data_IF_772866170849
#
_entry.id   IF_772866170849
#
_cell.length_a   1.000
_cell.length_b   1.000
_cell.length_c   1.000
_cell.angle_alpha   90.00
_cell.angle_beta   90.00
_cell.angle_gamma   90.00
#
_symmetry.space_group_name_H-M   'P 1'
#
loop_
_entity.id
_entity.type
_entity.pdbx_description
1 polymer ?
#
# COMPACT_ATOMS: atom_id res chain seq x y z
N UNK A 1 8.44 36.25 13.99
CA UNK A 1 9.41 36.67 13.37
C UNK A 1 9.69 37.80 12.51
N UNK A 2 10.95 38.53 12.51
CA UNK A 2 11.34 39.62 11.67
C UNK A 2 11.05 39.71 10.43
N UNK A 3 10.59 40.81 9.75
CA UNK A 3 10.75 40.64 8.37
C UNK A 3 11.94 40.44 7.47
N UNK A 4 13.20 40.31 7.89
CA UNK A 4 14.35 39.74 7.49
C UNK A 4 14.04 38.16 7.31
N UNK A 5 13.85 37.52 8.36
CA UNK A 5 13.63 36.15 8.51
C UNK A 5 12.44 35.56 7.46
N UNK A 6 11.31 36.42 7.39
CA UNK A 6 10.30 35.99 6.18
C UNK A 6 10.97 35.85 4.53
N UNK A 7 11.81 37.06 4.42
CA UNK A 7 12.17 37.23 3.14
C UNK A 7 13.14 35.52 2.48
N UNK A 8 14.07 35.13 3.72
CA UNK A 8 15.10 34.19 3.64
C UNK A 8 13.77 32.70 3.49
N UNK A 9 12.64 32.53 4.20
CA UNK A 9 12.03 31.48 4.06
C UNK A 9 11.78 31.52 2.77
N UNK A 10 10.73 32.83 2.63
CA UNK A 10 10.51 32.91 0.59
C UNK A 10 11.44 32.41 -0.43
N UNK A 11 12.57 32.92 0.08
CA UNK A 11 13.89 32.50 -0.63
C UNK A 11 14.64 30.77 -0.80
N UNK A 12 14.22 30.19 0.46
CA UNK A 12 14.08 28.83 0.26
C UNK A 12 13.02 28.11 -0.24
N UNK A 13 11.71 28.68 0.21
CA UNK A 13 10.79 27.89 -0.33
C UNK A 13 11.06 27.60 -2.21
N UNK A 14 10.88 29.21 -2.93
CA UNK A 14 11.18 29.42 -4.11
C UNK A 14 12.54 28.50 -5.04
N UNK A 15 13.09 27.99 -3.91
CA UNK A 15 14.58 27.24 -4.19
C UNK A 15 14.20 25.77 -4.29
N UNK A 16 13.30 25.78 -3.42
CA UNK A 16 12.89 24.21 -3.39
C UNK A 16 11.65 23.34 -4.16
N UNK A 17 10.96 24.71 -4.76
CA UNK A 17 10.28 24.85 -5.73
C UNK A 17 10.87 24.50 -7.04
N UNK A 18 11.63 25.12 -7.50
CA UNK A 18 13.13 24.99 -8.60
C UNK A 18 13.32 23.47 -8.42
N UNK A 19 14.04 23.11 -7.45
CA UNK A 19 14.74 21.88 -7.59
C UNK A 19 13.49 20.79 -7.72
N UNK A 20 12.47 20.82 -7.38
CA UNK A 20 11.27 19.77 -7.29
C UNK A 20 10.72 20.29 -8.57
N UNK A 21 10.83 20.87 -9.29
CA UNK A 21 9.86 21.74 -10.41
C UNK A 21 8.65 21.79 -10.16
N UNK A 22 8.42 22.16 -9.29
CA UNK A 22 6.77 22.50 -8.70
C UNK A 22 6.51 23.92 -8.82
N UNK A 23 5.38 24.36 -8.40
CA UNK A 23 4.95 25.85 -8.15
C UNK A 23 4.68 25.80 -6.62
N UNK A 24 5.85 26.95 -6.01
CA UNK A 24 5.90 27.65 -4.83
C UNK A 24 4.81 28.12 -3.89
N UNK A 25 3.62 28.14 -2.81
CA UNK A 25 2.27 28.43 -2.19
C UNK A 25 3.06 30.09 -2.08
N UNK A 26 1.81 30.73 -2.08
CA UNK A 26 1.61 32.72 -2.43
C UNK A 26 2.23 32.63 -1.26
N UNK A 27 1.28 32.54 -0.07
CA UNK A 27 1.15 32.66 1.19
C UNK A 27 1.61 31.89 2.29
N UNK A 28 2.75 32.14 3.27
CA UNK A 28 3.92 31.64 3.97
C UNK A 28 2.99 31.10 5.08
N UNK A 29 2.29 32.70 5.88
CA UNK A 29 1.73 32.52 6.77
C UNK A 29 0.38 33.52 7.14
N UNK A 30 -0.14 33.14 7.80
CA UNK A 30 -1.67 33.72 8.13
C UNK A 30 -1.42 35.24 8.95
N UNK A 31 -2.57 35.27 8.78
CA UNK A 31 -3.05 36.82 9.71
C UNK A 31 -2.53 36.54 10.96
N UNK A 32 -2.57 35.46 11.99
CA UNK A 32 -2.57 35.16 13.06
C UNK A 32 -0.61 34.99 13.10
N UNK A 33 -0.30 34.94 12.14
CA UNK A 33 1.78 34.02 12.15
C UNK A 33 1.91 32.80 12.20
N UNK A 34 1.04 31.81 11.73
CA UNK A 34 1.02 30.61 11.74
C UNK A 34 0.97 29.69 10.23
N UNK A 35 2.07 28.85 9.77
CA UNK A 35 1.94 28.18 8.57
C UNK A 35 0.60 28.50 8.16
N UNK A 36 0.46 28.70 6.44
CA UNK A 36 -0.94 28.70 6.05
C UNK A 36 -1.46 27.31 5.34
N UNK A 37 -2.53 26.56 5.57
CA UNK A 37 -2.79 25.48 5.57
C UNK A 37 -2.72 24.97 3.88
N UNK A 38 -2.28 25.90 2.70
CA UNK A 38 -1.77 25.80 1.66
C UNK A 38 -0.21 25.35 1.59
N UNK A 39 0.75 26.35 2.43
CA UNK A 39 2.17 25.69 3.09
C UNK A 39 2.21 24.66 3.65
N UNK A 40 0.91 24.22 4.21
CA UNK A 40 1.41 22.67 5.14
C UNK A 40 1.14 21.76 4.36
N UNK A 41 -0.26 21.71 3.22
CA UNK A 41 -0.52 20.80 1.87
C UNK A 41 0.76 20.28 1.22
N UNK A 42 1.08 21.79 0.65
CA UNK A 42 2.66 21.92 -0.27
C UNK A 42 3.86 20.87 0.27
N UNK A 43 4.06 21.09 1.96
CA UNK A 43 5.08 20.64 2.33
C UNK A 43 4.64 19.01 2.80
N UNK A 44 3.29 18.62 3.12
CA UNK A 44 2.95 17.35 2.94
C UNK A 44 2.98 16.55 1.81
N UNK A 45 2.56 17.15 0.91
CA UNK A 45 2.79 16.69 -0.58
C UNK A 45 4.22 16.01 -1.58
N UNK A 46 4.96 17.47 -1.22
CA UNK A 46 6.71 17.58 -1.77
C UNK A 46 7.34 17.58 -0.82
N UNK A 47 7.24 16.83 0.28
CA UNK A 47 7.53 16.44 1.51
C UNK A 47 9.24 17.13 2.09
N UNK A 48 8.48 18.39 2.30
CA UNK A 48 9.33 19.89 2.89
C UNK A 48 9.58 19.92 3.82
N UNK A 49 10.75 19.91 4.85
CA UNK A 49 10.99 20.28 5.89
C UNK A 49 10.49 21.43 6.38
N UNK A 50 9.34 21.67 7.21
CA UNK A 50 8.86 23.19 8.14
C UNK A 50 10.51 23.60 8.97
N UNK A 51 10.44 22.95 9.22
CA UNK A 51 12.00 23.10 10.04
C UNK A 51 12.97 23.99 9.03
N UNK A 52 13.64 23.17 8.39
CA UNK A 52 14.58 23.61 7.15
C UNK A 52 13.81 24.69 6.72
N UNK A 53 12.67 24.85 6.37
CA UNK A 53 11.90 25.82 5.78
C UNK A 53 12.45 27.15 6.58
N UNK A 54 11.94 26.90 7.69
CA UNK A 54 11.80 28.14 9.23
C UNK A 54 12.85 28.82 9.78
N UNK A 55 13.91 27.43 9.56
CA UNK A 55 14.98 27.48 10.52
C UNK A 55 16.92 27.55 9.61
N UNK A 56 16.06 27.29 8.45
CA UNK A 56 17.26 26.89 7.99
C UNK A 56 18.33 25.44 8.23
N UNK A 57 17.45 24.60 9.19
CA UNK A 57 18.07 23.72 9.71
C UNK A 57 18.25 22.19 8.62
N UNK A 58 19.15 21.99 8.32
CA UNK A 58 19.36 21.02 6.86
C UNK A 58 19.07 19.58 7.72
N UNK A 59 19.31 19.57 8.88
CA UNK A 59 19.30 17.82 9.79
C UNK A 59 18.32 17.14 9.15
N UNK A 60 16.72 18.25 9.73
CA UNK A 60 15.50 17.27 9.55
C UNK A 60 15.28 16.91 8.47
N UNK A 61 15.54 18.02 7.06
CA UNK A 61 15.94 17.51 5.61
C UNK A 61 16.61 16.41 5.60
N UNK A 62 17.91 16.32 6.08
CA UNK A 62 18.64 14.90 5.72
C UNK A 62 18.01 13.77 6.54
N UNK A 63 16.89 13.65 7.41
CA UNK A 63 16.61 12.92 8.22
C UNK A 63 15.15 12.27 7.55
N UNK A 64 14.32 13.31 7.16
CA UNK A 64 13.66 12.91 6.22
C UNK A 64 13.60 12.04 5.10
N UNK A 65 14.79 12.68 4.13
CA UNK A 65 15.15 11.81 2.82
C UNK A 65 15.99 10.77 3.20
N UNK A 66 17.09 10.56 4.57
CA UNK A 66 17.26 8.92 4.63
C UNK A 66 16.06 8.13 5.58
N UNK A 67 15.05 8.73 5.72
CA UNK A 67 13.68 7.53 6.71
C UNK A 67 12.99 6.96 4.97
N UNK A 68 12.68 7.76 4.06
CA UNK A 68 12.27 7.81 3.18
C UNK A 68 12.66 6.58 2.15
N UNK A 69 14.40 6.80 1.94
CA UNK A 69 15.33 6.17 1.15
C UNK A 69 15.26 4.79 1.75
N UNK A 70 15.49 4.99 2.96
CA UNK A 70 16.11 3.81 3.76
C UNK A 70 14.55 2.71 4.05
N UNK A 71 13.56 3.07 4.03
CA UNK A 71 12.31 2.45 3.52
C UNK A 71 12.27 1.70 2.46
N UNK A 72 12.69 2.68 1.52
CA UNK A 72 12.74 1.99 -0.10
C UNK A 72 13.71 1.50 -0.07
N UNK A 73 14.52 1.41 0.24
CA UNK A 73 15.84 0.58 -0.03
C UNK A 73 15.54 -0.79 -0.52
N UNK A 74 16.66 -1.34 -1.51
CA UNK A 74 15.83 -2.92 -2.44
C UNK A 74 16.05 -3.92 -1.04
N UNK A 75 17.08 -3.64 -0.24
CA UNK A 75 17.32 -4.66 1.39
C UNK A 75 15.72 -4.53 1.75
N UNK A 76 15.63 -3.33 2.13
CA UNK A 76 14.33 -3.53 3.18
C UNK A 76 13.21 -3.72 2.92
N UNK A 77 12.94 -3.56 1.18
CA UNK A 77 11.64 -4.00 0.52
C UNK A 77 12.17 -5.89 0.60
N UNK A 78 13.19 -6.05 0.27
CA UNK A 78 13.58 -7.89 0.08
C UNK A 78 12.76 -8.32 1.47
N UNK A 79 13.33 -7.77 2.38
CA UNK A 79 13.18 -8.42 3.89
C UNK A 79 11.63 -8.19 3.96
N UNK A 80 11.00 -7.38 3.15
CA UNK A 80 9.26 -7.20 3.56
C UNK A 80 8.57 -8.35 2.92
N UNK A 81 9.05 -8.53 1.90
CA UNK A 81 8.76 -9.92 0.29
C UNK A 81 9.08 -10.97 1.41
N UNK A 82 10.09 -11.13 1.90
CA UNK A 82 10.52 -12.50 3.09
C UNK A 82 9.55 -12.66 3.59
N UNK A 83 8.81 -11.49 4.31
CA UNK A 83 8.23 -11.95 5.90
C UNK A 83 7.27 -11.89 5.42
N UNK A 84 7.00 -11.37 4.12
CA UNK A 84 5.33 -11.73 3.64
C UNK A 84 4.78 -12.85 3.26
N UNK A 85 5.64 -13.57 2.48
CA UNK A 85 6.17 -14.50 1.59
C UNK A 85 6.21 -15.69 2.75
N UNK A 86 6.52 -15.38 4.06
CA UNK A 86 6.71 -16.38 5.18
C UNK A 86 5.33 -16.25 5.65
N UNK A 87 4.67 -15.05 5.90
CA UNK A 87 3.29 -15.68 6.33
C UNK A 87 2.03 -16.04 5.58
N UNK A 88 2.57 -15.96 4.36
CA UNK A 88 1.57 -16.29 3.69
C UNK A 88 1.40 -18.03 2.60
N UNK A 89 3.01 -18.17 3.00
CA UNK A 89 3.48 -19.76 2.94
C UNK A 89 3.57 -19.92 1.33
N UNK A 90 4.25 -18.71 0.44
CA UNK A 90 4.27 -18.75 -0.44
C UNK A 90 5.72 -18.41 -0.70
N UNK A 91 6.01 -18.59 -2.39
CA UNK A 91 7.89 -18.42 -2.42
C UNK A 91 8.14 -16.67 -2.76
N UNK A 92 8.92 -16.32 -2.26
CA UNK A 92 9.20 -14.68 -2.50
C UNK A 92 9.56 -14.71 -3.62
N UNK A 93 8.84 -13.02 -3.84
CA UNK A 93 9.03 -13.24 -5.50
C UNK A 93 10.46 -11.91 -5.62
N UNK A 94 11.21 -11.62 -6.64
CA UNK A 94 12.48 -10.96 -6.85
C UNK A 94 12.59 -9.78 -7.02
N UNK A 95 13.10 -8.95 -6.79
CA UNK A 95 13.18 -7.64 -6.16
C UNK A 95 14.21 -7.06 -7.75
N UNK A 96 13.51 -6.68 -8.67
CA UNK A 96 14.17 -5.75 -9.75
C UNK A 96 14.55 -3.93 -9.09
N UNK A 97 15.33 -3.89 -9.64
CA UNK A 97 15.63 -2.28 -9.06
C UNK A 97 16.57 -1.94 -10.30
N UNK A 98 16.13 -0.04 -10.29
CA UNK A 98 16.84 0.57 -11.38
C UNK A 98 17.73 1.63 -10.51
N UNK A 99 19.03 2.33 -11.10
CA UNK A 99 19.04 3.21 -10.05
C UNK A 99 19.36 3.17 -8.22
N UNK A 100 19.40 2.15 -8.10
CA UNK A 100 18.91 1.78 -6.56
C UNK A 100 17.91 2.06 -5.96
N UNK A 101 16.65 2.02 -6.53
CA UNK A 101 15.37 2.22 -6.32
C UNK A 101 14.62 0.70 -6.73
N UNK A 102 13.30 0.35 -5.91
CA UNK A 102 12.58 -0.87 -6.20
C UNK A 102 12.23 -0.14 -7.57
N UNK A 103 11.87 -1.41 -8.86
CA UNK A 103 11.16 -1.56 -9.55
C UNK A 103 9.53 -1.63 -9.26
N UNK A 104 8.20 -1.22 -9.75
CA UNK A 104 7.12 -1.74 -9.68
C UNK A 104 7.17 -2.56 -11.29
N UNK A 105 6.92 -4.38 -10.57
CA UNK A 105 6.93 -4.97 -11.43
C UNK A 105 5.61 -5.70 -11.55
N UNK A 106 4.90 -6.17 -13.08
CA UNK A 106 3.65 -7.02 -12.79
C UNK A 106 3.90 -8.06 -11.47
N UNK A 107 5.09 -8.71 -11.52
CA UNK A 107 5.08 -9.88 -10.92
C UNK A 107 5.14 -9.38 -9.39
N UNK A 108 6.10 -8.31 -8.59
CA UNK A 108 5.62 -7.87 -7.65
C UNK A 108 4.48 -7.35 -7.19
N UNK A 109 3.52 -7.29 -8.06
CA UNK A 109 2.28 -6.92 -7.93
C UNK A 109 0.91 -8.30 -7.82
N UNK A 110 1.40 -9.10 -8.50
CA UNK A 110 1.14 -10.23 -8.07
C UNK A 110 1.36 -11.06 -7.07
N UNK A 111 2.15 -10.63 -6.99
CA UNK A 111 3.09 -11.89 -5.11
C UNK A 111 2.20 -10.64 -4.22
N UNK A 112 1.85 -9.45 -4.28
CA UNK A 112 1.05 -8.87 -3.38
C UNK A 112 -0.12 -9.16 -3.67
N UNK A 113 -0.94 -9.18 -4.11
CA UNK A 113 -2.13 -9.66 -4.72
C UNK A 113 -2.27 -11.46 -3.91
N UNK A 114 -1.64 -12.42 -3.86
CA UNK A 114 -1.25 -13.61 -3.41
C UNK A 114 -0.82 -13.77 -2.23
N UNK A 115 0.02 -12.82 -1.38
CA UNK A 115 0.36 -12.94 -0.42
C UNK A 115 -0.70 -12.23 0.80
N UNK A 116 -1.85 -11.32 -0.04
CA UNK A 116 -2.60 -10.81 0.85
C UNK A 116 -1.75 -9.11 1.54
N UNK A 117 -0.51 -8.88 0.21
CA UNK A 117 0.31 -7.76 0.73
C UNK A 117 -0.61 -6.68 0.38
N UNK A 118 -0.36 -5.59 1.09
CA UNK A 118 -0.34 -3.75 0.52
C UNK A 118 1.23 -3.25 -0.18
N UNK A 119 1.12 -2.70 -1.64
CA UNK A 119 1.63 -2.24 -2.03
C UNK A 119 2.76 -1.47 -1.54
N UNK A 120 1.56 -0.60 -1.01
CA UNK A 120 2.47 0.71 -0.53
C UNK A 120 2.76 0.55 0.57
N UNK A 121 2.38 -0.89 1.71
CA UNK A 121 3.44 -1.32 3.06
C UNK A 121 4.48 -1.84 2.56
N UNK A 122 4.51 -2.63 1.44
CA UNK A 122 5.98 -3.31 1.28
C UNK A 122 6.43 -2.43 0.64
N UNK A 123 6.39 -1.25 -0.11
CA UNK A 123 7.64 -0.55 -0.27
C UNK A 123 7.69 0.65 0.62
N UNK A 124 6.88 1.27 0.66
CA UNK A 124 7.06 2.26 1.98
C UNK A 124 6.92 2.16 3.18
N UNK A 125 6.92 0.53 3.37
CA UNK A 125 6.90 0.75 4.89
C UNK A 125 5.52 1.14 5.70
N UNK A 126 4.43 1.59 5.32
CA UNK A 126 3.30 2.64 5.80
C UNK A 126 2.95 1.32 6.71
N UNK A 127 3.00 1.21 8.01
CA UNK A 127 2.02 0.32 9.10
C UNK A 127 0.63 0.44 8.36
N UNK A 128 0.20 1.40 8.50
CA UNK A 128 -1.44 1.71 8.43
C UNK A 128 -2.22 0.75 7.01
N UNK A 129 -1.23 0.54 6.17
CA UNK A 129 -1.64 -0.33 5.06
C UNK A 129 -1.52 -1.64 4.85
N UNK A 130 -0.68 -2.09 5.90
CA UNK A 130 -0.91 -3.43 6.53
C UNK A 130 -2.19 -3.74 6.99
N UNK A 131 -2.17 -2.93 8.18
CA UNK A 131 -3.60 -3.16 9.07
C UNK A 131 -4.74 -3.02 7.77
N UNK A 132 -5.17 -2.35 7.45
CA UNK A 132 -5.88 -1.85 6.35
C UNK A 132 -6.50 -3.18 4.80
N UNK A 133 -5.02 -3.72 4.65
CA UNK A 133 -5.41 -5.19 4.16
C UNK A 133 -5.32 -6.04 5.07
N UNK A 134 -4.90 -6.32 5.94
CA UNK A 134 -5.62 -7.40 6.87
C UNK A 134 -7.21 -7.14 7.39
N UNK A 135 -7.55 -5.86 7.51
CA UNK A 135 -8.96 -5.98 7.61
C UNK A 135 -9.85 -6.24 6.66
N UNK A 136 -9.35 -6.11 5.06
CA UNK A 136 -10.36 -6.32 4.57
C UNK A 136 -10.10 -7.98 4.32
N UNK A 137 -9.02 -8.68 4.30
CA UNK A 137 -9.14 -10.21 4.05
C UNK A 137 -10.07 -10.70 4.99
N UNK A 138 -9.94 -10.13 6.69
CA UNK A 138 -10.47 -10.58 7.46
C UNK A 138 -11.82 -10.50 7.14
N UNK A 139 -12.62 -9.42 6.44
CA UNK A 139 -13.82 -9.27 5.88
C UNK A 139 -14.67 -9.76 4.79
N UNK A 140 -13.36 -10.00 4.11
CA UNK A 140 -13.69 -10.88 3.13
C UNK A 140 -13.83 -12.40 3.80
N UNK A 141 -12.90 -13.09 4.71
CA UNK A 141 -13.73 -14.18 5.41
C UNK A 141 -14.73 -14.36 5.73
N UNK A 142 -14.92 -13.28 6.95
CA UNK A 142 -15.79 -13.22 7.31
C UNK A 142 -17.26 -12.93 6.69
N UNK A 143 -17.45 -12.98 5.66
CA UNK A 143 -18.24 -12.68 4.53
C UNK A 143 -18.23 -13.89 3.97
N UNK A 144 -17.53 -14.59 3.40
CA UNK A 144 -17.40 -16.33 2.75
C UNK A 144 -17.86 -17.24 3.76
N UNK A 145 -17.71 -17.11 4.69
CA UNK A 145 -18.04 -17.92 6.19
C UNK A 145 -19.07 -18.09 6.39
N UNK A 146 -19.99 -16.41 6.54
CA UNK A 146 -21.40 -16.18 6.65
C UNK A 146 -22.22 -16.86 5.43
N UNK A 147 -21.75 -16.94 3.99
CA UNK A 147 -22.73 -17.39 3.20
C UNK A 147 -22.45 -19.06 3.35
N UNK A 148 -21.28 -19.61 3.66
CA UNK A 148 -20.52 -21.00 3.68
C UNK A 148 -21.86 -21.39 5.13
N UNK A 149 -22.09 -20.99 6.05
CA UNK A 149 -22.91 -21.38 7.48
C UNK A 149 -24.50 -21.19 6.87
N UNK A 150 -24.71 -20.33 6.10
CA UNK A 150 -26.20 -20.41 5.61
C UNK A 150 -26.33 -21.61 4.46
N UNK A 151 -25.53 -22.19 4.09
CA UNK A 151 -25.69 -23.90 2.93
C UNK A 151 -26.31 -24.71 4.05
N UNK A 152 -27.49 -25.36 3.81
CA UNK A 152 -27.57 -26.96 4.20
C UNK A 152 -26.30 -27.65 3.98
N UNK A 153 -26.50 -29.07 4.85
CA UNK A 153 -25.35 -30.06 4.59
C UNK A 153 -25.08 -30.90 3.10
N UNK A 154 -26.26 -30.82 2.21
CA UNK A 154 -26.11 -31.10 0.92
C UNK A 154 -24.62 -30.50 -0.05
N UNK A 155 -25.84 -29.05 0.41
CA UNK A 155 -24.71 -27.87 -0.68
C UNK A 155 -23.77 -27.73 -0.03
N UNK A 156 -23.39 -27.74 1.56
CA UNK A 156 -21.73 -27.90 1.79
C UNK A 156 -21.17 -28.95 1.28
N UNK A 157 -21.50 -29.94 1.41
CA UNK A 157 -20.74 -31.42 1.09
C UNK A 157 -20.46 -31.04 -0.78
N UNK A 158 -21.60 -30.71 -1.85
CA UNK A 158 -21.49 -30.50 -2.95
C UNK A 158 -20.11 -29.19 -3.15
N UNK A 159 -20.32 -28.03 -2.25
CA UNK A 159 -19.58 -26.79 -2.27
C UNK A 159 -18.02 -27.54 -1.81
N UNK A 160 -17.78 -28.49 -1.36
CA UNK A 160 -16.94 -28.57 -0.86
C UNK A 160 -16.04 -30.02 -2.11
N UNK A 161 -16.83 -30.43 -2.95
CA UNK A 161 -16.47 -31.64 -3.79
C UNK A 161 -16.25 -30.87 -4.88
N UNK A 162 -16.85 -30.00 -4.93
CA UNK A 162 -16.09 -28.71 -6.72
C UNK A 162 -15.14 -27.83 -6.27
N UNK A 163 -15.11 -27.35 -5.18
CA UNK A 163 -13.64 -26.65 -4.79
C UNK A 163 -12.36 -27.67 -4.65
N UNK A 164 -12.85 -29.14 -4.38
CA UNK A 164 -11.34 -29.95 -4.71
C UNK A 164 -11.11 -29.87 -6.12
N UNK A 165 -12.23 -30.42 -7.00
CA UNK A 165 -12.05 -30.64 -8.16
C UNK A 165 -11.33 -29.43 -8.97
N UNK A 166 -12.02 -27.48 -8.52
CA UNK A 166 -11.57 -26.87 -9.03
C UNK A 166 -9.97 -27.02 -8.24
N UNK A 167 -9.39 -26.86 -7.17
CA UNK A 167 -7.84 -26.76 -7.09
C UNK A 167 -7.27 -28.31 -7.63
N UNK A 168 -7.22 -29.54 -8.01
CA UNK A 168 -6.88 -30.61 -8.94
C UNK A 168 -6.75 -30.01 -10.36
N UNK A 169 -7.79 -29.64 -10.96
CA UNK A 169 -7.67 -29.31 -12.32
C UNK A 169 -7.75 -27.86 -12.91
N UNK A 170 -7.56 -27.15 -11.90
CA UNK A 170 -7.21 -25.78 -12.31
C UNK A 170 -8.50 -24.98 -13.10
N UNK A 171 -9.93 -25.22 -12.81
CA UNK A 171 -10.47 -24.95 -13.66
C UNK A 171 -10.90 -23.40 -13.33
N UNK A 172 -11.39 -22.59 -14.22
CA UNK A 172 -11.75 -21.37 -14.34
C UNK A 172 -13.36 -21.32 -13.07
N UNK A 173 -13.49 -19.92 -12.99
CA UNK A 173 -14.68 -19.68 -12.15
C UNK A 173 -16.17 -20.53 -12.70
N UNK A 174 -16.11 -20.09 -13.70
CA UNK A 174 -17.82 -20.08 -14.31
C UNK A 174 -17.51 -22.06 -14.50
N UNK A 175 -16.49 -22.47 -14.95
CA UNK A 175 -16.84 -24.11 -14.76
C UNK A 175 -16.76 -24.72 -12.98
N UNK A 176 -15.91 -24.17 -12.31
CA UNK A 176 -16.70 -24.24 -10.81
C UNK A 176 -17.87 -23.84 -10.42
N UNK A 177 -19.07 -23.10 -11.19
CA UNK A 177 -19.89 -22.31 -10.65
C UNK A 177 -20.80 -23.42 -11.42
N UNK A 178 -20.55 -23.62 -12.79
CA UNK A 178 -22.02 -24.69 -13.47
C UNK A 178 -21.70 -26.00 -13.13
N UNK A 179 -20.35 -26.58 -12.36
CA UNK A 179 -20.38 -27.98 -11.57
C UNK A 179 -20.53 -28.11 -10.06
N UNK A 180 -20.71 -26.93 -9.12
CA UNK A 180 -21.58 -27.05 -7.83
C UNK A 180 -23.22 -26.88 -8.16
N UNK A 181 -23.59 -26.04 -9.14
CA UNK A 181 -24.87 -26.11 -9.67
C UNK A 181 -25.33 -27.49 -9.81
N UNK A 182 -25.40 -27.78 -10.26
CA UNK A 182 -25.13 -29.21 -11.24
C UNK A 182 -25.12 -30.13 -9.86
N UNK A 183 -23.98 -30.32 -9.18
CA UNK A 183 -24.33 -31.30 -8.13
C UNK A 183 -24.91 -30.91 -7.17
N UNK A 184 -25.72 -29.24 -6.67
CA UNK A 184 -26.95 -29.08 -5.70
C UNK A 184 -28.22 -29.32 -6.57
N UNK A 185 -28.32 -29.29 -7.70
CA UNK A 185 -30.04 -29.83 -8.42
C UNK A 185 -29.38 -31.12 -8.25
N UNK A 186 -28.35 -31.90 -8.53
CA UNK A 186 -28.63 -34.02 -8.41
C UNK A 186 -28.77 -34.16 -7.05
N UNK A 187 -28.32 -33.42 -6.17
CA UNK A 187 -28.67 -33.69 -4.90
C UNK A 187 -29.89 -33.50 -4.02
N UNK A 188 -30.57 -32.34 -4.69
CA UNK A 188 -31.41 -32.01 -4.23
C UNK A 188 -32.77 -32.80 -5.16
N UNK A 189 -32.59 -33.58 -6.26
CA UNK A 189 -33.71 -34.10 -6.83
C UNK A 189 -33.00 -35.90 -5.96
N UNK A 190 -32.36 -36.28 -5.25
CA UNK A 190 -32.61 -37.32 -4.45
C UNK A 190 -33.29 -37.48 -3.29
#
# INVERSE_FOLDING_TARGET
MKKKDLTEVRARLEQFADWTNTTAPETILDKDGAPTDELLDYSRKEEMSLDWLFAGDVKPLALAHREKHWAMSPWVVRQRVELMASIAGIEPVAIETEDGEVLVTDELLEFCREAGADFEWLTLGKPEKLVEAMRRSKRDDERALRVARGLSRTELNALTATLRIALSDNLDIEQVMQTYRQAVEEQRAA
#
